data_IF_898682937173
#
_entry.id   IF_898682937173
#
_cell.length_a   1.000
_cell.length_b   1.000
_cell.length_c   1.000
_cell.angle_alpha   90.00
_cell.angle_beta   90.00
_cell.angle_gamma   90.00
#
_symmetry.space_group_name_H-M   'P 1'
#
loop_
_entity.id
_entity.type
_entity.pdbx_description
1 polymer ?
#
# COMPACT_ATOMS: atom_id res chain seq x y z
N UNK A 1 9.87 -8.73 23.97
CA UNK A 1 9.77 -7.46 23.84
C UNK A 1 9.30 -6.87 22.51
N UNK A 2 8.17 -7.15 21.50
CA UNK A 2 7.85 -6.37 20.19
C UNK A 2 8.93 -5.47 19.96
N UNK A 3 9.47 -4.30 20.77
CA UNK A 3 10.00 -3.17 20.20
C UNK A 3 11.39 -3.35 21.04
N UNK A 4 12.14 -4.51 21.39
CA UNK A 4 13.32 -4.56 21.99
C UNK A 4 14.66 -4.32 20.87
N UNK A 5 13.72 -4.30 19.29
CA UNK A 5 14.78 -3.73 18.51
C UNK A 5 15.45 -2.64 18.17
N UNK A 6 16.49 -1.92 18.39
CA UNK A 6 17.11 -1.05 18.44
C UNK A 6 16.52 -0.38 17.33
N UNK A 7 16.24 0.93 17.51
CA UNK A 7 15.82 2.21 16.32
C UNK A 7 16.45 2.43 14.64
N UNK A 8 17.38 1.61 15.34
CA UNK A 8 18.22 1.78 13.36
C UNK A 8 17.46 0.80 12.67
N UNK A 9 16.87 -0.65 13.17
CA UNK A 9 16.32 -1.70 13.15
C UNK A 9 15.30 -1.46 12.56
N UNK A 10 14.82 -0.65 12.87
CA UNK A 10 12.81 0.00 12.83
C UNK A 10 13.02 0.82 11.40
N UNK A 11 14.30 1.58 11.65
CA UNK A 11 14.23 2.34 10.36
C UNK A 11 14.30 1.54 8.92
N UNK A 12 15.29 0.63 8.95
CA UNK A 12 15.96 -0.49 8.34
C UNK A 12 14.31 -1.21 7.78
N UNK A 13 13.32 -1.79 8.34
CA UNK A 13 12.69 -1.89 8.30
C UNK A 13 11.32 -1.22 7.66
N UNK A 14 11.39 -0.10 8.18
CA UNK A 14 10.80 1.16 7.45
C UNK A 14 10.82 1.29 6.02
N UNK A 15 12.31 0.79 5.72
CA UNK A 15 13.06 1.26 4.23
C UNK A 15 12.52 0.06 3.25
N UNK A 16 12.43 -0.97 4.36
CA UNK A 16 12.65 -2.23 3.28
C UNK A 16 10.74 -2.63 2.80
N UNK A 17 10.01 -1.71 3.59
CA UNK A 17 8.49 -1.68 3.54
C UNK A 17 8.06 -1.02 2.79
N UNK A 18 9.16 0.25 2.54
CA UNK A 18 8.53 1.20 1.23
C UNK A 18 8.97 0.91 -0.16
N UNK A 19 10.03 0.07 -0.10
CA UNK A 19 11.17 -0.60 -1.14
C UNK A 19 9.76 -1.47 -1.63
N UNK A 20 9.47 -2.74 -0.69
CA UNK A 20 8.64 -3.88 -1.23
C UNK A 20 7.07 -2.95 -1.18
N UNK A 21 6.43 -1.90 -1.35
CA UNK A 21 5.42 -1.56 -1.04
C UNK A 21 5.52 -0.74 -3.00
N UNK A 22 6.73 -0.30 -2.95
CA UNK A 22 7.31 0.43 -4.34
C UNK A 22 7.08 -0.93 -5.31
N UNK A 23 7.54 -2.05 -5.15
CA UNK A 23 7.42 -3.28 -6.14
C UNK A 23 6.12 -3.51 -6.11
N UNK A 24 5.26 -3.55 -4.92
CA UNK A 24 4.13 -4.56 -4.72
C UNK A 24 3.45 -3.90 -5.68
N UNK A 25 3.28 -2.66 -5.36
CA UNK A 25 2.26 -1.63 -6.36
C UNK A 25 2.98 -1.98 -7.85
N UNK A 26 4.23 -1.63 -8.37
CA UNK A 26 4.41 -1.92 -9.57
C UNK A 26 4.49 -3.40 -10.49
N UNK A 27 4.29 -4.51 -9.21
CA UNK A 27 3.84 -5.37 -9.86
C UNK A 27 1.89 -5.70 -9.51
N UNK A 28 1.43 -4.72 -9.13
CA UNK A 28 0.36 -4.96 -9.77
C UNK A 28 -0.16 -3.64 -10.64
N UNK A 29 0.62 -3.18 -11.35
CA UNK A 29 0.69 -2.03 -12.57
C UNK A 29 0.94 -3.00 -13.82
N UNK A 30 1.93 -4.05 -13.42
CA UNK A 30 2.56 -4.79 -14.78
C UNK A 30 1.95 -5.49 -14.72
N UNK A 31 1.05 -5.29 -15.86
CA UNK A 31 0.15 -6.70 -16.70
C UNK A 31 -1.29 -5.88 -16.78
N UNK A 32 -1.43 -5.03 -16.84
CA UNK A 32 -2.61 -4.04 -16.61
C UNK A 32 -2.50 -3.37 -18.81
N UNK A 33 -2.24 -4.32 -19.52
CA UNK A 33 -2.40 -4.28 -20.91
C UNK A 33 -4.21 -4.43 -21.27
N UNK A 34 -4.18 -3.42 -21.58
CA UNK A 34 -5.95 -3.24 -22.34
C UNK A 34 -5.63 -3.63 -23.59
N UNK A 35 -6.49 -4.25 -23.84
CA UNK A 35 -6.55 -4.58 -25.81
C UNK A 35 -7.22 -3.68 -25.99
N UNK A 36 -6.93 -3.15 -26.79
CA UNK A 36 -7.59 -2.03 -27.83
C UNK A 36 -7.55 -0.37 -28.01
N UNK A 37 -6.70 0.04 -26.91
CA UNK A 37 -6.27 1.63 -26.97
C UNK A 37 -5.18 1.92 -28.07
N UNK A 38 -5.27 3.30 -28.23
CA UNK A 38 -4.17 3.43 -29.20
C UNK A 38 -3.15 3.65 -28.26
N UNK A 39 -1.77 2.75 -28.43
CA UNK A 39 -0.40 2.43 -27.46
C UNK A 39 0.21 3.75 -27.64
N UNK A 40 -0.02 4.63 -27.76
CA UNK A 40 1.08 5.84 -28.23
C UNK A 40 0.36 7.69 -26.59
N UNK A 41 -0.95 7.09 -26.52
CA UNK A 41 -1.43 8.20 -25.21
C UNK A 41 -1.54 7.43 -24.39
N UNK A 42 -2.21 6.16 -24.10
CA UNK A 42 -1.72 5.27 -22.73
C UNK A 42 -0.03 5.20 -22.32
N UNK A 43 0.78 4.78 -23.16
CA UNK A 43 2.14 4.93 -22.99
C UNK A 43 2.75 6.20 -22.33
N UNK A 44 2.31 7.39 -23.21
CA UNK A 44 2.69 8.75 -22.20
C UNK A 44 1.90 8.95 -20.92
N UNK A 45 0.60 9.07 -20.58
CA UNK A 45 0.23 8.76 -19.40
C UNK A 45 0.51 8.04 -18.20
N UNK A 46 0.61 6.72 -18.89
CA UNK A 46 1.52 5.70 -17.99
C UNK A 46 3.08 6.09 -17.43
N UNK A 47 3.71 6.16 -18.53
CA UNK A 47 5.29 6.94 -18.15
C UNK A 47 4.78 8.17 -17.32
N UNK A 48 4.32 9.11 -17.30
CA UNK A 48 4.30 10.22 -16.52
C UNK A 48 3.32 9.98 -15.11
N UNK A 49 2.28 8.98 -15.33
CA UNK A 49 2.21 8.74 -13.44
C UNK A 49 2.87 7.69 -13.03
N UNK A 50 3.42 6.78 -13.67
CA UNK A 50 5.12 5.98 -13.09
C UNK A 50 5.86 6.99 -12.54
N UNK A 51 6.63 8.55 -13.11
CA UNK A 51 7.36 9.09 -12.94
C UNK A 51 6.85 9.46 -11.80
N UNK A 52 6.07 9.93 -11.72
CA UNK A 52 4.80 10.94 -10.54
C UNK A 52 4.79 10.06 -9.28
N UNK A 53 4.52 8.67 -9.55
CA UNK A 53 4.19 7.92 -8.59
C UNK A 53 5.86 7.18 -7.77
N UNK A 54 7.05 7.08 -8.75
CA UNK A 54 8.47 6.98 -8.37
C UNK A 54 9.33 8.36 -7.91
N UNK A 55 8.49 9.99 -7.80
CA UNK A 55 8.92 10.95 -7.49
C UNK A 55 8.13 11.11 -6.00
N UNK A 56 6.94 11.15 -6.01
CA UNK A 56 6.17 11.49 -5.02
C UNK A 56 5.62 9.83 -3.71
N UNK A 57 6.23 8.91 -4.17
CA UNK A 57 5.82 8.21 -2.96
C UNK A 57 7.26 8.25 -2.11
N UNK A 58 8.98 8.24 -2.83
CA UNK A 58 9.75 8.37 -1.87
C UNK A 58 9.57 9.81 -0.94
N UNK A 59 8.98 10.75 -1.94
CA UNK A 59 9.03 12.16 -1.56
C UNK A 59 7.79 12.25 0.10
N UNK A 60 7.26 11.55 -0.19
CA UNK A 60 6.04 11.16 0.58
C UNK A 60 6.44 10.32 2.05
N UNK A 61 7.13 9.36 1.68
CA UNK A 61 7.55 8.40 2.66
C UNK A 61 8.64 9.38 3.30
N UNK A 62 9.29 10.16 2.37
CA UNK A 62 10.71 11.08 3.73
C UNK A 62 9.95 11.87 4.15
N UNK A 63 8.96 12.55 3.44
CA UNK A 63 7.96 13.95 4.55
C UNK A 63 7.06 13.35 5.71
N UNK A 64 6.86 12.01 5.65
CA UNK A 64 6.35 11.15 6.82
C UNK A 64 7.34 10.41 7.69
N UNK A 65 7.91 10.23 7.10
CA UNK A 65 9.58 9.89 8.02
C UNK A 65 10.01 11.41 8.69
N UNK A 66 10.41 12.27 8.37
CA UNK A 66 10.85 13.40 8.75
C UNK A 66 9.78 13.90 9.88
N UNK A 67 8.54 14.27 9.43
CA UNK A 67 7.51 14.66 10.56
C UNK A 67 7.65 13.41 11.71
N UNK A 68 8.11 12.16 11.71
CA UNK A 68 8.26 11.35 13.14
C UNK A 68 9.37 12.10 13.55
N UNK A 69 10.58 12.25 12.86
CA UNK A 69 11.40 12.84 13.60
C UNK A 69 11.11 13.73 14.63
N UNK A 70 9.67 14.86 14.36
CA UNK A 70 9.94 15.83 15.12
C UNK A 70 8.37 15.87 16.11
N UNK A 71 7.85 14.50 15.98
CA UNK A 71 7.02 13.61 17.26
C UNK A 71 8.05 13.64 18.27
N UNK A 72 7.31 13.62 19.45
CA UNK A 72 7.81 13.53 21.03
C UNK A 72 7.52 11.58 21.00
N UNK A 73 6.32 11.64 20.32
CA UNK A 73 6.45 9.71 20.62
C UNK A 73 7.42 9.17 20.22
N UNK A 74 7.30 7.43 20.69
CA UNK A 74 8.54 6.66 20.50
C UNK A 74 8.79 6.52 19.04
N UNK A 75 9.61 6.71 18.38
CA UNK A 75 10.16 6.48 17.04
C UNK A 75 9.66 4.92 16.73
N UNK A 76 9.59 3.51 17.03
CA UNK A 76 9.57 1.97 17.72
C UNK A 76 8.11 2.08 16.99
N UNK A 77 7.09 2.89 17.90
CA UNK A 77 6.02 2.45 17.57
C UNK A 77 5.15 2.86 16.55
N UNK A 78 5.42 4.33 15.96
CA UNK A 78 5.45 4.99 14.14
C UNK A 78 6.23 4.20 13.20
N UNK A 79 7.15 4.02 13.60
CA UNK A 79 7.56 3.24 12.28
C UNK A 79 7.52 1.46 12.18
N UNK A 80 7.05 0.87 13.17
CA UNK A 80 5.42 -0.34 13.32
C UNK A 80 4.42 -0.12 12.38
N UNK A 81 3.96 1.04 12.94
CA UNK A 81 2.61 1.74 11.80
C UNK A 81 3.16 2.00 10.49
N UNK A 82 3.37 2.18 10.22
CA UNK A 82 4.40 3.15 8.90
C UNK A 82 4.76 1.57 8.48
N UNK A 83 5.30 0.81 8.56
CA UNK A 83 5.70 -0.51 8.39
C UNK A 83 4.55 -1.54 7.89
N UNK A 84 3.63 -1.70 8.76
CA UNK A 84 2.41 -2.07 8.78
C UNK A 84 1.69 -1.91 7.48
N UNK A 85 1.32 -0.42 7.30
CA UNK A 85 0.09 0.06 6.37
C UNK A 85 1.07 0.40 5.20
N UNK A 86 2.11 0.20 5.12
CA UNK A 86 3.30 0.02 3.60
C UNK A 86 3.25 -0.91 3.10
N UNK A 87 3.32 -2.72 3.97
CA UNK A 87 3.43 -3.62 3.80
C UNK A 87 1.86 -3.98 3.70
N UNK A 88 0.77 -3.88 4.21
CA UNK A 88 -0.14 -4.34 4.06
C UNK A 88 -0.88 -4.48 2.61
N UNK A 89 -1.20 -2.99 2.12
CA UNK A 89 -1.12 -2.22 0.87
C UNK A 89 -0.93 -3.57 -0.10
N UNK A 90 -0.14 -3.60 -0.24
CA UNK A 90 0.15 -4.98 -1.64
C UNK A 90 -0.31 -6.09 -1.85
N UNK A 91 -0.45 -6.45 -0.26
CA UNK A 91 -0.65 -7.95 0.35
C UNK A 91 -2.21 -7.76 0.11
N UNK A 92 -3.11 -6.98 0.54
CA UNK A 92 -4.78 -6.64 0.39
C UNK A 92 -5.08 -6.98 -0.93
N UNK A 93 -4.23 -6.24 -1.93
CA UNK A 93 -4.76 -6.13 -3.25
C UNK A 93 -4.34 -7.04 -4.34
N UNK A 94 -2.84 -7.79 -4.05
CA UNK A 94 -2.26 -9.00 -4.68
C UNK A 94 -3.31 -10.25 -5.26
N UNK A 95 -3.76 -10.63 -4.21
CA UNK A 95 -5.01 -11.22 -4.26
C UNK A 95 -6.12 -11.14 -5.28
N UNK A 96 -6.47 -10.19 -5.33
CA UNK A 96 -7.78 -9.51 -5.80
C UNK A 96 -8.05 -9.11 -7.43
N UNK A 97 -6.41 -8.93 -7.38
CA UNK A 97 -5.67 -7.98 -8.40
C UNK A 97 -6.62 -8.48 -9.81
N UNK A 98 -6.72 -9.38 -10.50
CA UNK A 98 -7.77 -10.55 -11.15
C UNK A 98 -8.92 -9.52 -11.15
N UNK A 99 -9.55 -9.83 -10.21
CA UNK A 99 -10.49 -9.02 -10.20
C UNK A 99 -11.11 -7.99 -10.43
N UNK A 100 -10.37 -6.85 -9.72
CA UNK A 100 -10.55 -5.49 -9.73
C UNK A 100 -9.86 -4.97 -11.55
N UNK A 101 -9.12 -5.57 -12.24
CA UNK A 101 -8.72 -5.49 -13.24
C UNK A 101 -9.99 -6.02 -14.37
N UNK A 102 -10.39 -6.91 -14.01
CA UNK A 102 -11.84 -6.91 -14.80
C UNK A 102 -12.55 -6.09 -15.09
N UNK A 103 -12.78 -6.17 -13.66
CA UNK A 103 -14.19 -4.52 -13.34
C UNK A 103 -13.84 -3.46 -13.90
N UNK A 104 -12.48 -3.14 -13.58
CA UNK A 104 -11.78 -1.65 -14.54
C UNK A 104 -12.06 -2.15 -15.99
N UNK A 105 -11.82 -3.18 -16.56
CA UNK A 105 -11.84 -3.31 -18.23
C UNK A 105 -13.50 -3.30 -19.10
N UNK A 106 -14.21 -3.78 -18.13
CA UNK A 106 -15.50 -3.85 -18.10
C UNK A 106 -16.47 -2.40 -17.90
N UNK A 107 -15.76 -1.41 -17.05
CA UNK A 107 -16.44 -0.27 -16.96
C UNK A 107 -15.39 0.75 -17.96
N UNK A 108 -14.46 0.40 -18.63
CA UNK A 108 -13.64 0.91 -19.62
C UNK A 108 -14.83 0.46 -21.09
N UNK A 109 -14.88 -0.56 -21.29
CA UNK A 109 -15.52 -1.22 -22.33
C UNK A 109 -16.86 -0.39 -22.45
N UNK A 110 -17.61 0.00 -21.46
CA UNK A 110 -19.29 0.67 -21.46
C UNK A 110 -19.49 1.66 -20.59
N UNK A 111 -18.75 2.59 -20.93
CA UNK A 111 -18.80 3.73 -20.23
C UNK A 111 -20.49 4.52 -19.92
N UNK A 112 -21.10 3.95 -19.14
CA UNK A 112 -22.57 4.25 -19.21
C UNK A 112 -23.04 3.27 -17.66
N UNK A 113 -22.33 2.40 -18.13
CA UNK A 113 -23.38 0.85 -16.75
C UNK A 113 -22.11 1.34 -15.42
N UNK A 114 -23.06 1.04 -14.76
CA UNK A 114 -22.98 1.11 -12.94
C UNK A 114 -22.49 0.04 -12.89
N UNK A 115 -20.74 -0.26 -13.25
CA UNK A 115 -20.46 -1.26 -12.65
C UNK A 115 -20.35 -1.55 -11.29
N UNK A 116 -21.52 -2.50 -10.89
CA UNK A 116 -20.97 -2.78 -9.22
C UNK A 116 -19.54 -3.69 -8.79
N UNK A 117 -18.65 -3.07 -7.69
CA UNK A 117 -17.64 -3.50 -7.21
C UNK A 117 -18.01 -4.96 -7.31
N UNK A 118 -16.87 -5.57 -7.13
CA UNK A 118 -17.25 -7.24 -6.72
C UNK A 118 -17.41 -6.92 -5.17
N UNK A 119 -18.19 -7.68 -4.59
CA UNK A 119 -18.58 -7.55 -3.15
C UNK A 119 -17.48 -8.43 -2.46
N UNK A 120 -17.05 -9.52 -3.18
CA UNK A 120 -15.91 -10.23 -2.89
C UNK A 120 -14.70 -9.57 -2.43
N UNK A 121 -14.15 -8.93 -3.20
CA UNK A 121 -12.79 -8.08 -3.50
C UNK A 121 -13.25 -7.00 -2.60
N UNK A 122 -14.29 -6.36 -2.29
CA UNK A 122 -14.64 -5.51 -1.40
C UNK A 122 -14.44 -5.50 0.11
N UNK A 123 -15.24 -7.14 0.20
CA UNK A 123 -15.28 -7.58 1.63
C UNK A 123 -13.54 -8.41 2.04
N UNK A 124 -13.13 -8.85 0.82
CA UNK A 124 -11.40 -9.33 1.41
C UNK A 124 -10.70 -8.38 1.56
N UNK A 125 -10.67 -7.25 0.52
CA UNK A 125 -9.33 -5.99 1.17
C UNK A 125 -10.13 -5.14 2.85
N UNK A 126 -11.45 -5.27 3.30
CA UNK A 126 -12.00 -5.02 4.26
C UNK A 126 -11.24 -5.86 5.57
N UNK A 127 -12.02 -6.65 5.45
CA UNK A 127 -11.84 -8.05 6.39
C UNK A 127 -10.20 -8.22 6.51
N UNK A 128 -9.67 -7.59 5.44
CA UNK A 128 -7.70 -8.07 5.58
C UNK A 128 -7.60 -6.93 6.30
N UNK A 129 -7.99 -5.78 5.69
CA UNK A 129 -7.23 -4.34 6.68
C UNK A 129 -7.80 -4.26 8.08
N UNK A 130 -8.60 -5.02 8.47
CA UNK A 130 -9.69 -5.14 9.72
C UNK A 130 -8.82 -5.74 10.67
N UNK A 131 -8.21 -7.11 9.85
CA UNK A 131 -7.80 -7.96 10.72
C UNK A 131 -6.26 -7.46 10.72
N UNK A 132 -5.73 -6.52 10.02
CA UNK A 132 -3.91 -6.30 10.19
C UNK A 132 -4.07 -4.87 11.10
N UNK A 133 -5.40 -3.94 10.98
CA UNK A 133 -5.90 -3.35 11.99
C UNK A 133 -5.79 -3.49 13.48
N UNK A 134 -6.64 -4.67 13.48
CA UNK A 134 -6.54 -5.21 14.69
C UNK A 134 -5.54 -5.97 15.84
N UNK A 135 -4.47 -6.85 14.60
CA UNK A 135 -3.52 -7.26 15.05
C UNK A 135 -2.37 -6.12 15.55
N UNK A 136 -2.30 -5.01 14.81
CA UNK A 136 -1.70 -3.74 15.24
C UNK A 136 -1.80 -2.87 16.56
N UNK A 137 -3.48 -3.08 16.70
CA UNK A 137 -3.49 -2.43 17.80
C UNK A 137 -3.23 -3.57 18.95
N UNK A 138 -3.76 -4.77 19.14
CA UNK A 138 -3.21 -5.61 20.02
C UNK A 138 -1.59 -6.01 20.20
N UNK A 139 -0.92 -5.43 19.18
CA UNK A 139 0.95 -5.74 19.53
C UNK A 139 0.97 -4.48 20.21
N UNK A 140 0.47 -3.16 20.09
CA UNK A 140 0.40 -2.01 20.76
C UNK A 140 0.19 -2.07 21.91
N UNK A 141 -0.51 -2.28 22.52
CA UNK A 141 -1.35 -2.75 23.58
C UNK A 141 -0.93 -3.46 24.07
N UNK A 142 -0.20 -4.77 24.25
CA UNK A 142 0.26 -5.63 24.67
C UNK A 142 1.68 -5.49 24.89
N UNK A 143 2.60 -4.57 24.24
CA UNK A 143 3.78 -4.02 24.27
C UNK A 143 3.61 -2.99 25.55
N UNK A 144 2.62 -2.10 26.15
CA UNK A 144 2.55 -1.01 26.92
C UNK A 144 1.92 -2.13 28.04
N UNK A 145 1.52 -2.51 28.10
CA UNK A 145 1.01 -3.40 29.44
C UNK A 145 2.31 -4.17 30.03
N UNK A 146 3.04 -4.70 29.50
CA UNK A 146 4.55 -5.13 29.52
C UNK A 146 5.57 -4.27 30.16
N UNK A 147 5.70 -3.09 30.19
CA UNK A 147 6.17 -1.99 31.19
C UNK A 147 5.48 -1.19 32.17
#
# INVERSE_FOLDING_TARGET
>A
MLFSVPESGWWLIALAATAFFMIGVRALVHGMRLPGEPRSAWERQSRRRRQAFYLVTPVFAATVLAINLLRPEPAPELLFLYSVAFASVPIALFPVRARVLRDYIAQQRNPGTTVRPDRLAVAWITGFLCTVLLVAVFALLATRYDM
#
